data_IF_097750695503
#
_entry.id   IF_097750695503
#
_cell.length_a   1.000
_cell.length_b   1.000
_cell.length_c   1.000
_cell.angle_alpha   90.00
_cell.angle_beta   90.00
_cell.angle_gamma   90.00
#
_symmetry.space_group_name_H-M   'P 1'
#
loop_
_entity.id
_entity.type
_entity.pdbx_description
1 polymer ?
#
# COMPACT_ATOMS: atom_id res chain seq x y z
N UNK A 1 9.02 -16.46 4.57
CA UNK A 1 7.35 -16.70 3.83
C UNK A 1 7.29 -15.57 4.73
N UNK A 2 6.51 -14.16 4.16
CA UNK A 2 6.30 -13.23 4.38
C UNK A 2 4.61 -12.49 4.16
N UNK A 3 4.54 -12.30 3.54
CA UNK A 3 3.01 -12.25 3.32
C UNK A 3 2.31 -13.37 2.34
N UNK A 4 1.30 -14.24 2.40
CA UNK A 4 0.44 -15.37 1.73
C UNK A 4 -0.37 -14.85 0.46
N UNK A 5 -1.24 -13.83 1.09
CA UNK A 5 -2.66 -13.67 0.91
C UNK A 5 -2.83 -11.79 1.56
N UNK A 6 -4.20 -11.35 0.88
CA UNK A 6 -4.60 -10.52 1.86
C UNK A 6 -5.51 -10.27 3.21
N UNK A 7 -6.11 -11.48 3.74
CA UNK A 7 -6.48 -12.29 4.81
C UNK A 7 -6.39 -13.00 5.73
N UNK A 8 -5.06 -13.28 5.65
CA UNK A 8 -4.67 -13.79 6.23
C UNK A 8 -4.01 -13.39 7.73
N UNK A 9 -3.87 -13.92 8.84
CA UNK A 9 -3.49 -13.61 10.47
C UNK A 9 -2.74 -12.70 10.14
N UNK A 10 -2.47 -11.64 10.63
CA UNK A 10 -1.34 -10.84 10.20
C UNK A 10 -0.46 -10.93 11.55
N UNK A 11 0.73 -10.95 11.62
CA UNK A 11 1.82 -11.36 12.47
C UNK A 11 2.75 -10.06 13.10
N UNK A 12 3.12 -9.65 11.95
CA UNK A 12 4.13 -8.61 12.10
C UNK A 12 3.31 -7.30 10.79
N UNK A 13 3.91 -6.21 11.14
CA UNK A 13 3.45 -5.11 10.84
C UNK A 13 4.51 -3.80 10.98
N UNK A 14 4.77 -3.27 9.96
CA UNK A 14 5.84 -1.81 9.52
C UNK A 14 5.15 -0.56 9.92
N UNK A 15 5.27 0.08 10.40
CA UNK A 15 4.56 1.36 10.56
C UNK A 15 5.56 2.57 10.61
N UNK A 16 4.65 3.67 10.39
CA UNK A 16 5.76 4.95 11.02
C UNK A 16 4.79 5.98 11.34
N UNK A 17 5.45 6.84 12.80
CA UNK A 17 4.61 7.53 13.57
C UNK A 17 4.40 8.99 12.74
N UNK A 18 3.43 9.19 12.77
CA UNK A 18 2.60 11.13 11.92
C UNK A 18 3.58 12.02 13.14
N UNK A 19 4.57 12.32 13.73
CA UNK A 19 5.30 13.31 14.50
C UNK A 19 5.71 14.04 13.59
N UNK A 20 5.90 14.06 12.24
CA UNK A 20 5.98 15.25 10.82
C UNK A 20 4.85 15.48 10.07
N UNK A 21 4.09 14.54 10.33
CA UNK A 21 3.34 14.85 9.12
C UNK A 21 2.58 16.29 8.94
N UNK A 22 3.00 16.83 8.13
CA UNK A 22 2.63 18.38 7.41
C UNK A 22 1.47 18.11 6.38
N UNK A 23 0.23 18.73 6.27
CA UNK A 23 -0.01 18.83 5.25
C UNK A 23 0.05 19.57 4.21
N UNK A 24 1.01 18.64 2.96
CA UNK A 24 1.92 19.35 1.96
C UNK A 24 0.42 19.61 1.05
N UNK A 25 0.11 20.42 0.40
CA UNK A 25 -1.30 20.62 -0.33
C UNK A 25 -1.39 19.94 -1.79
N UNK A 26 -0.81 19.16 -1.45
CA UNK A 26 -0.70 18.07 -2.56
C UNK A 26 -1.93 17.68 -3.71
N UNK A 27 -3.14 17.74 -2.99
CA UNK A 27 -4.48 17.54 -3.64
C UNK A 27 -5.68 18.73 -2.80
N UNK A 28 -6.60 18.83 -2.99
CA UNK A 28 -7.76 19.90 -2.43
C UNK A 28 -7.89 19.20 -0.89
N UNK A 29 -7.81 17.75 -0.49
CA UNK A 29 -8.47 17.12 0.53
C UNK A 29 -7.61 17.66 1.67
N UNK A 30 -6.06 17.55 1.02
CA UNK A 30 -4.40 17.83 2.25
C UNK A 30 -4.76 19.58 2.09
N UNK A 31 -5.63 20.51 0.88
CA UNK A 31 -5.74 21.88 1.23
C UNK A 31 -6.43 22.07 2.48
N UNK A 32 -7.98 21.34 2.21
CA UNK A 32 -8.62 21.69 3.14
C UNK A 32 -8.56 21.49 4.78
N UNK A 33 -8.07 20.38 5.04
CA UNK A 33 -7.58 19.58 6.33
C UNK A 33 -5.97 20.34 6.72
N UNK A 34 -5.42 20.96 6.25
CA UNK A 34 -3.96 21.23 6.50
C UNK A 34 -3.77 22.08 7.93
N UNK A 35 -5.00 23.24 7.63
CA UNK A 35 -4.94 24.09 8.92
C UNK A 35 -5.54 23.53 10.29
N UNK A 36 -6.02 22.11 10.35
CA UNK A 36 -6.91 21.37 11.47
C UNK A 36 -6.03 19.90 11.75
N UNK A 37 -4.80 20.13 11.19
CA UNK A 37 -4.06 19.11 11.85
C UNK A 37 -3.27 19.62 13.02
N UNK A 38 -3.98 18.67 13.98
CA UNK A 38 -3.58 18.39 16.00
C UNK A 38 -2.29 16.95 16.03
N UNK A 39 -1.01 17.31 16.50
CA UNK A 39 -0.08 16.58 16.02
C UNK A 39 -0.08 15.83 17.58
N UNK A 40 -0.31 16.32 18.76
CA UNK A 40 -0.95 15.91 19.81
C UNK A 40 -1.83 14.46 19.89
N UNK A 41 -2.70 15.02 19.22
CA UNK A 41 -4.38 14.06 18.67
C UNK A 41 -3.77 13.14 17.86
N UNK A 42 -3.26 13.61 16.92
CA UNK A 42 -2.64 12.37 16.04
C UNK A 42 -1.58 11.28 16.22
N UNK A 43 -0.38 11.67 17.01
CA UNK A 43 0.21 10.60 17.91
C UNK A 43 -0.53 10.06 18.60
N UNK A 44 -1.65 10.33 19.84
CA UNK A 44 -2.15 9.70 20.53
C UNK A 44 -3.50 8.48 19.79
N UNK A 45 -3.93 8.71 18.74
CA UNK A 45 -4.57 8.43 17.69
C UNK A 45 -3.68 6.73 17.23
N UNK A 46 -2.41 7.29 16.78
CA UNK A 46 -1.41 6.34 16.40
C UNK A 46 -1.17 5.28 17.60
N UNK A 47 -1.28 5.93 18.56
CA UNK A 47 -0.72 4.60 19.77
C UNK A 47 -2.15 3.68 20.17
N UNK A 48 -2.49 4.10 19.69
CA UNK A 48 -4.44 3.29 19.39
C UNK A 48 -4.56 2.45 18.75
N UNK A 49 -3.66 2.86 17.66
CA UNK A 49 -3.57 2.09 16.73
C UNK A 49 -2.47 0.66 16.98
N UNK A 50 -1.39 1.19 17.77
CA UNK A 50 -0.49 0.43 17.73
C UNK A 50 -1.11 -1.01 19.10
N UNK A 51 -1.84 0.18 19.77
CA UNK A 51 -2.23 -0.99 20.75
C UNK A 51 -3.09 -2.09 20.28
N UNK A 52 -3.98 -1.69 19.47
CA UNK A 52 -4.72 -2.48 18.35
C UNK A 52 -4.27 -3.64 18.35
N UNK A 53 -3.12 -3.48 17.08
CA UNK A 53 -1.99 -4.50 16.95
C UNK A 53 -1.41 -5.42 18.09
N UNK A 54 -0.98 -5.00 19.10
CA UNK A 54 -0.82 -5.75 20.37
C UNK A 54 -1.12 -6.57 21.01
N UNK A 55 -2.81 -5.94 20.82
CA UNK A 55 -3.88 -6.75 21.37
C UNK A 55 -4.50 -7.62 20.97
N UNK A 56 -4.39 -7.33 19.46
CA UNK A 56 -4.05 -8.99 18.52
C UNK A 56 -2.99 -9.68 17.98
N UNK A 57 -1.99 -9.37 19.14
CA UNK A 57 -0.45 -10.49 18.94
C UNK A 57 0.04 -9.83 17.91
N UNK A 58 -0.08 -9.11 17.14
CA UNK A 58 0.55 -8.63 16.21
C UNK A 58 1.84 -7.99 16.43
N UNK A 59 3.04 -8.20 16.28
CA UNK A 59 4.10 -7.01 16.52
C UNK A 59 4.27 -6.23 15.87
N UNK A 60 4.56 -5.13 15.96
CA UNK A 60 4.84 -3.40 15.41
C UNK A 60 6.38 -2.87 15.45
N UNK A 61 7.19 -3.20 14.22
CA UNK A 61 8.05 -2.48 13.49
C UNK A 61 7.72 -1.07 13.20
N UNK A 62 8.67 0.00 13.55
CA UNK A 62 8.82 0.93 13.01
C UNK A 62 10.02 1.99 11.88
N UNK A 63 9.59 2.73 11.03
CA UNK A 63 10.58 3.47 10.36
C UNK A 63 10.77 4.55 11.57
N UNK A 64 11.96 5.03 11.63
CA UNK A 64 12.64 6.60 12.81
C UNK A 64 11.70 7.43 11.54
N UNK A 65 11.08 8.32 12.90
CA UNK A 65 10.91 9.81 12.40
C UNK A 65 11.71 10.26 11.41
N UNK A 66 11.64 11.19 10.39
CA UNK A 66 12.27 12.21 9.93
C UNK A 66 11.56 13.74 9.37
N UNK A 67 11.84 14.48 9.72
CA UNK A 67 11.06 15.87 9.57
C UNK A 67 11.03 16.47 7.97
N UNK A 68 12.14 15.60 7.28
CA UNK A 68 12.07 15.56 6.24
C UNK A 68 11.41 14.59 5.21
N UNK A 69 10.50 13.92 5.60
CA UNK A 69 9.54 13.25 5.34
C UNK A 69 8.54 12.65 6.16
N UNK A 70 7.93 14.18 5.84
CA UNK A 70 6.46 14.44 6.94
C UNK A 70 5.07 13.32 6.44
N UNK A 71 5.51 12.85 4.90
CA UNK A 71 4.40 11.70 4.97
C UNK A 71 4.59 10.36 4.98
N UNK A 72 5.84 9.67 5.70
CA UNK A 72 5.94 8.46 5.80
C UNK A 72 5.35 7.90 6.90
N UNK A 73 4.50 8.56 7.54
CA UNK A 73 3.20 7.84 8.26
C UNK A 73 2.27 7.01 7.56
N UNK A 74 2.05 7.52 6.18
CA UNK A 74 1.80 6.53 5.29
C UNK A 74 2.76 5.46 4.82
N UNK A 75 2.48 4.62 5.45
CA UNK A 75 3.48 3.24 5.26
C UNK A 75 3.00 2.40 4.10
N UNK A 76 2.10 1.82 4.17
CA UNK A 76 1.21 1.61 3.01
C UNK A 76 1.71 1.59 1.81
N UNK A 77 1.88 2.98 1.54
CA UNK A 77 2.68 3.36 0.12
C UNK A 77 3.64 2.80 -0.40
N UNK A 78 4.50 2.78 0.62
CA UNK A 78 5.90 1.92 0.58
C UNK A 78 6.14 0.79 -1.12
N UNK A 79 5.15 0.38 -0.81
CA UNK A 79 5.18 -1.16 -1.46
C UNK A 79 4.24 -2.06 -1.49
N UNK A 80 4.39 -3.16 -1.88
CA UNK A 80 3.64 -4.79 -1.33
C UNK A 80 4.85 -6.06 -1.09
N UNK A 81 4.43 -6.65 -0.01
CA UNK A 81 4.93 -7.86 0.51
C UNK A 81 3.98 -9.12 -0.30
N UNK A 82 5.02 -9.83 -0.32
CA UNK A 82 4.75 -11.09 -1.16
C UNK A 82 4.93 -12.44 -0.15
N UNK A 83 5.16 -13.37 -0.39
CA UNK A 83 5.31 -14.76 0.09
C UNK A 83 6.92 -14.98 -0.12
N UNK A 84 7.38 -14.24 -1.07
CA UNK A 84 9.17 -14.10 -1.40
C UNK A 84 10.12 -12.94 -0.77
N UNK A 85 9.34 -11.75 -0.54
CA UNK A 85 10.02 -10.47 -0.13
C UNK A 85 8.78 -9.57 -0.30
N UNK A 86 9.47 -8.53 -0.79
CA UNK A 86 8.63 -7.46 -0.58
C UNK A 86 9.04 -6.68 -2.01
N UNK A 87 8.00 -5.68 -2.29
CA UNK A 87 7.84 -4.73 -4.08
C UNK A 87 8.41 -3.67 -3.33
N UNK A 88 9.41 -3.20 -3.78
CA UNK A 88 10.06 -1.54 -3.14
C UNK A 88 9.25 -1.05 -4.52
N UNK A 89 8.19 0.27 -4.29
CA UNK A 89 7.69 1.20 -4.96
C UNK A 89 8.46 2.29 -5.21
N UNK A 90 7.87 2.88 -6.35
CA UNK A 90 8.31 4.47 -6.83
C UNK A 90 7.54 5.41 -6.64
N UNK A 91 7.50 5.99 -6.11
CA UNK A 91 6.44 7.47 -5.38
C UNK A 91 6.38 8.07 -7.11
N UNK A 92 4.92 8.61 -7.14
CA UNK A 92 5.11 10.02 -7.83
C UNK A 92 5.18 11.30 -7.82
N UNK A 93 4.96 11.09 -6.19
CA UNK A 93 4.84 13.21 -5.58
C UNK A 93 6.89 13.33 -5.32
N UNK A 94 7.53 13.97 -5.83
CA UNK A 94 8.76 14.56 -5.61
C UNK A 94 9.58 14.21 -3.76
N UNK A 95 8.15 14.81 -3.13
CA UNK A 95 8.13 14.93 -2.10
C UNK A 95 8.63 13.94 -1.42
N UNK A 96 8.28 12.85 -1.63
CA UNK A 96 8.15 10.85 -1.25
C UNK A 96 9.61 10.59 -1.46
N UNK A 97 9.62 11.01 -2.53
CA UNK A 97 11.15 9.73 -3.42
C UNK A 97 11.49 9.67 -2.19
N UNK A 98 12.33 10.26 -1.39
CA UNK A 98 13.64 9.69 -0.07
C UNK A 98 12.56 8.75 0.65
N UNK A 99 11.79 8.63 0.53
CA UNK A 99 11.03 7.72 2.09
C UNK A 99 11.11 6.35 1.66
N UNK A 100 11.34 6.21 0.05
CA UNK A 100 11.77 4.49 -0.48
C UNK A 100 12.95 4.12 -0.02
N UNK A 101 14.10 4.83 0.23
CA UNK A 101 15.56 4.91 0.79
C UNK A 101 15.56 4.17 1.99
N UNK A 102 14.56 5.24 2.99
CA UNK A 102 14.26 4.74 4.55
C UNK A 102 13.42 3.61 4.90
N UNK A 103 12.55 3.14 3.94
CA UNK A 103 11.94 1.93 3.88
C UNK A 103 12.87 0.97 3.85
N UNK A 104 13.33 0.80 2.36
CA UNK A 104 14.57 0.06 1.81
C UNK A 104 15.29 -0.48 2.80
N UNK A 105 15.96 0.27 3.61
CA UNK A 105 17.21 -0.06 4.44
C UNK A 105 16.08 -0.22 5.66
N UNK A 106 15.03 -0.31 6.07
CA UNK A 106 14.43 -0.89 7.41
C UNK A 106 14.35 -2.51 7.41
N UNK A 107 13.50 -2.35 5.66
CA UNK A 107 13.07 -3.89 5.12
C UNK A 107 14.65 -4.94 5.18
N UNK A 108 15.92 -3.91 4.94
CA UNK A 108 17.14 -5.46 4.56
C UNK A 108 17.61 -5.39 6.14
N UNK A 109 17.13 -4.56 7.06
CA UNK A 109 17.19 -4.73 8.93
C UNK A 109 16.55 -5.70 9.32
N UNK A 110 14.87 -5.49 8.75
CA UNK A 110 14.48 -6.73 9.11
C UNK A 110 14.43 -8.20 8.56
N UNK A 111 15.78 -7.72 7.74
CA UNK A 111 16.03 -9.47 6.82
C UNK A 111 15.09 -9.78 5.41
N UNK A 112 14.10 -8.98 5.18
CA UNK A 112 13.59 -9.07 4.23
C UNK A 112 14.07 -8.64 2.80
N UNK A 113 14.30 -9.40 1.79
CA UNK A 113 14.38 -8.92 0.47
C UNK A 113 13.71 -8.45 -0.62
N UNK A 114 13.93 -7.61 -1.29
CA UNK A 114 13.19 -6.81 -1.88
C UNK A 114 13.53 -7.72 -3.77
N UNK A 115 12.08 -8.19 -3.65
CA UNK A 115 12.34 -8.82 -5.15
C UNK A 115 11.90 -8.46 -6.43
N UNK A 116 11.30 -7.39 -6.33
CA UNK A 116 11.04 -6.13 -7.25
C UNK A 116 10.91 -4.86 -6.75
N UNK A 117 11.85 -4.18 -7.26
CA UNK A 117 12.20 -3.07 -7.59
C UNK A 117 11.52 -1.98 -8.74
N UNK A 118 10.62 -1.02 -8.43
CA UNK A 118 10.49 -0.18 -9.60
C UNK A 118 11.19 0.85 -9.97
N UNK A 119 11.88 0.50 -11.15
CA UNK A 119 12.65 1.70 -11.36
C UNK A 119 12.17 2.79 -12.55
N UNK A 120 11.57 2.57 -13.55
CA UNK A 120 10.92 3.50 -14.54
C UNK A 120 9.95 4.05 -14.50
N UNK A 121 8.86 3.38 -13.58
CA UNK A 121 7.23 3.42 -14.21
C UNK A 121 7.25 3.74 -12.31
N UNK A 122 5.80 4.39 -12.21
CA UNK A 122 5.48 4.50 -11.09
C UNK A 122 4.78 3.71 -10.09
N UNK A 123 4.46 3.68 -8.91
CA UNK A 123 4.33 2.35 -8.36
C UNK A 123 3.78 2.93 -6.54
N UNK A 124 2.68 3.04 -6.35
CA UNK A 124 3.08 3.07 -4.67
C UNK A 124 1.60 1.65 -4.31
N UNK A 125 1.72 1.26 -3.13
CA UNK A 125 1.82 -0.19 -3.02
C UNK A 125 -0.02 -0.02 -1.77
N UNK A 126 -0.61 1.37 -2.04
CA UNK A 126 -2.45 1.79 -1.95
C UNK A 126 -2.98 1.23 -3.38
N UNK A 127 -2.18 0.73 -4.48
CA UNK A 127 -2.43 0.09 -5.84
C UNK A 127 -2.34 -1.57 -5.71
N UNK A 128 -1.85 -2.22 -4.34
CA UNK A 128 -1.38 -3.56 -4.24
C UNK A 128 -2.72 -4.33 -3.41
N UNK A 129 -3.29 -5.20 -4.49
CA UNK A 129 -4.20 -6.19 -3.66
C UNK A 129 -4.19 -7.12 -3.99
N UNK A 130 -4.43 -8.34 -3.01
CA UNK A 130 -4.24 -9.89 -3.13
C UNK A 130 -5.79 -9.87 -3.43
N UNK A 131 -6.05 -10.80 -4.92
CA UNK A 131 -7.30 -11.58 -4.63
C UNK A 131 -6.93 -12.77 -3.87
N UNK A 132 -6.27 -13.47 -4.03
CA UNK A 132 -5.73 -14.90 -3.51
C UNK A 132 -4.27 -14.80 -3.38
N UNK A 133 -3.69 -16.25 -3.19
CA UNK A 133 -2.42 -16.71 -2.90
C UNK A 133 -1.39 -16.55 -4.25
N UNK A 134 -2.08 -16.28 -5.10
CA UNK A 134 -1.42 -16.28 -6.61
C UNK A 134 -1.67 -15.34 -7.31
N UNK A 135 -2.72 -14.44 -6.91
CA UNK A 135 -3.36 -13.53 -7.80
C UNK A 135 -3.36 -11.98 -7.16
N UNK A 136 -2.56 -11.08 -7.81
CA UNK A 136 -2.70 -9.49 -7.15
C UNK A 136 -3.41 -8.95 -8.28
N UNK A 137 -4.76 -8.04 -7.61
CA UNK A 137 -5.03 -7.03 -8.56
C UNK A 137 -3.88 -5.85 -8.21
N UNK A 138 -3.48 -4.97 -9.15
CA UNK A 138 -2.69 -3.54 -8.66
C UNK A 138 -3.57 -2.37 -9.97
N UNK A 139 -3.87 -1.78 -8.62
CA UNK A 139 -4.25 -0.59 -9.71
C UNK A 139 -3.56 0.61 -10.35
N UNK A 140 -4.41 0.69 -11.28
CA UNK A 140 -3.58 1.61 -12.18
C UNK A 140 -4.97 3.18 -12.10
N UNK A 141 -4.46 3.71 -10.80
CA UNK A 141 -5.08 4.92 -10.27
C UNK A 141 -3.70 6.38 -10.85
N UNK A 142 -3.98 6.98 -9.99
CA UNK A 142 -3.38 8.07 -10.09
C UNK A 142 -1.68 8.36 -9.63
N UNK A 143 -1.56 7.53 -9.16
CA UNK A 143 -0.56 7.37 -8.14
C UNK A 143 0.70 5.74 -8.87
N UNK A 144 0.02 5.24 -9.62
CA UNK A 144 0.50 3.79 -10.18
C UNK A 144 0.36 3.85 -11.94
N UNK A 145 1.49 3.89 -12.89
CA UNK A 145 1.75 3.71 -14.12
C UNK A 145 1.19 2.26 -14.71
N UNK A 146 1.06 2.54 -16.31
CA UNK A 146 1.04 1.39 -17.05
C UNK A 146 2.61 0.78 -17.12
N UNK A 147 3.96 1.64 -17.01
CA UNK A 147 4.95 1.29 -16.87
C UNK A 147 5.39 0.29 -15.48
N UNK A 148 5.21 0.83 -14.13
CA UNK A 148 4.92 0.34 -12.79
C UNK A 148 3.85 -1.28 -13.07
N UNK A 149 3.66 -1.00 -13.44
CA UNK A 149 2.40 -2.74 -13.62
C UNK A 149 3.29 -3.15 -14.21
N UNK A 150 3.57 -2.92 -15.94
CA UNK A 150 4.42 -3.96 -16.28
C UNK A 150 5.95 -4.56 -15.82
N UNK A 151 6.48 -3.49 -15.15
CA UNK A 151 8.00 -3.64 -14.04
C UNK A 151 7.35 -4.96 -13.20
N UNK A 152 6.06 -4.84 -12.43
CA UNK A 152 5.55 -5.37 -10.71
C UNK A 152 5.63 -7.20 -12.07
N UNK A 153 3.70 -7.03 -12.65
CA UNK A 153 3.98 -7.83 -13.80
C UNK A 153 5.19 -8.88 -14.10
N UNK A 154 6.32 -8.14 -14.47
CA UNK A 154 7.59 -9.34 -15.11
C UNK A 154 7.94 -9.57 -14.03
N UNK A 155 8.26 -8.74 -13.15
CA UNK A 155 9.19 -9.00 -11.86
C UNK A 155 8.24 -10.52 -10.67
N UNK A 156 7.60 -10.43 -10.96
CA UNK A 156 6.46 -11.35 -9.79
C UNK A 156 6.06 -12.57 -10.85
N UNK A 157 6.12 -12.87 -12.24
CA UNK A 157 6.08 -13.96 -12.99
C UNK A 157 7.10 -15.13 -12.68
N UNK A 158 8.53 -15.11 -12.32
CA UNK A 158 9.19 -16.44 -12.04
C UNK A 158 8.65 -16.58 -10.91
N UNK A 159 7.62 -16.19 -9.98
CA UNK A 159 7.75 -16.70 -8.30
C UNK A 159 5.74 -16.79 -8.73
N UNK A 160 5.41 -16.76 -10.21
CA UNK A 160 3.73 -17.82 -10.16
C UNK A 160 3.08 -16.82 -9.90
N UNK A 161 3.30 -15.60 -9.65
CA UNK A 161 2.04 -14.81 -9.83
C UNK A 161 1.20 -14.39 -10.95
N UNK A 162 0.21 -14.71 -10.62
CA UNK A 162 -0.85 -13.90 -11.41
C UNK A 162 -1.09 -12.01 -11.22
N UNK A 163 -0.70 -10.92 -12.58
CA UNK A 163 -0.74 -9.44 -12.24
C UNK A 163 -2.14 -8.86 -12.88
N UNK A 164 -3.25 -8.96 -12.06
CA UNK A 164 -4.10 -8.01 -13.05
C UNK A 164 -4.32 -7.10 -13.42
N UNK A 165 -4.53 -6.42 -14.13
CA UNK A 165 -4.32 -4.78 -14.05
C UNK A 165 -5.90 -4.24 -13.65
N UNK A 166 -5.75 -3.33 -13.12
CA UNK A 166 -7.30 -2.83 -12.27
C UNK A 166 -7.15 -1.04 -12.82
N UNK A 167 -7.86 -0.60 -13.88
CA UNK A 167 -7.78 0.83 -14.49
C UNK A 167 -9.06 1.14 -13.89
N UNK A 168 -8.60 2.68 -13.08
CA UNK A 168 -9.18 3.38 -12.29
C UNK A 168 -9.27 4.83 -12.67
N UNK A 169 -10.47 5.50 -11.91
CA UNK A 169 -10.62 6.93 -12.53
C UNK A 169 -9.72 7.76 -11.73
N UNK A 170 -8.98 8.78 -12.30
CA UNK A 170 -7.78 9.23 -11.67
C UNK A 170 -8.11 10.42 -10.53
N UNK A 171 -8.98 10.59 -10.09
CA UNK A 171 -10.07 11.54 -8.92
C UNK A 171 -10.11 10.67 -7.84
N UNK A 172 -9.28 8.87 -7.61
CA UNK A 172 -8.77 8.37 -6.52
C UNK A 172 -7.18 8.56 -6.76
N UNK A 173 -6.96 8.29 -5.74
CA UNK A 173 -4.99 8.57 -5.81
C UNK A 173 -5.02 6.61 -5.85
N UNK A 174 -5.65 5.94 -5.05
CA UNK A 174 -5.73 4.18 -5.33
C UNK A 174 -6.21 3.22 -5.20
N UNK A 175 -6.88 1.83 -5.43
CA UNK A 175 -7.28 1.21 -5.75
C UNK A 175 -7.47 0.62 -3.99
N UNK A 176 -6.82 0.90 -2.98
CA UNK A 176 -7.75 0.81 -1.61
C UNK A 176 -8.64 1.82 -1.29
N UNK A 177 -8.54 2.85 -1.56
CA UNK A 177 -9.85 3.81 -1.56
C UNK A 177 -10.39 3.47 -2.07
N UNK A 178 -11.01 2.51 -2.71
CA UNK A 178 -12.14 2.01 -3.93
C UNK A 178 -12.81 0.27 -3.57
N UNK A 179 -11.54 -0.36 -3.10
CA UNK A 179 -11.37 -1.83 -3.42
C UNK A 179 -10.95 -2.15 -2.09
N UNK A 180 -11.39 -3.17 -1.36
CA UNK A 180 -10.66 -4.20 -0.33
C UNK A 180 -11.53 -5.49 0.01
N UNK A 181 -10.21 -6.52 0.23
CA UNK A 181 -10.68 -8.02 0.59
C UNK A 181 -11.20 -7.73 2.36
N UNK A 182 -11.43 -8.34 2.96
CA UNK A 182 -11.97 -8.49 4.17
C UNK A 182 -12.40 -9.82 4.26
N UNK A 183 -12.27 -10.82 3.09
CA UNK A 183 -12.46 -12.31 3.73
C UNK A 183 -12.47 -12.91 2.62
N UNK A 184 -11.98 -14.35 2.21
CA UNK A 184 -11.34 -14.95 1.04
C UNK A 184 -12.47 -14.13 -0.36
N UNK A 185 -13.74 -14.05 -0.03
CA UNK A 185 -15.02 -14.15 -0.88
C UNK A 185 -15.90 -13.27 -0.19
N UNK A 186 -15.53 -12.23 0.58
CA UNK A 186 -16.13 -10.77 0.68
C UNK A 186 -14.77 -9.90 0.04
N UNK A 187 -15.17 -8.55 -0.17
CA UNK A 187 -14.97 -7.48 -0.45
C UNK A 187 -15.67 -6.44 0.11
N UNK A 188 -15.44 -5.40 0.39
CA UNK A 188 -15.48 -3.53 0.23
C UNK A 188 -15.66 -3.04 -0.63
N UNK A 189 -16.33 -2.60 -1.77
CA UNK A 189 -16.11 -1.96 -2.81
C UNK A 189 -17.13 -0.86 -2.98
N UNK A 190 -16.93 0.69 -3.17
CA UNK A 190 -16.98 1.09 -4.44
C UNK A 190 -17.71 1.25 -5.82
N UNK A 191 -18.66 0.32 -5.85
CA UNK A 191 -18.94 -0.16 -7.86
C UNK A 191 -18.68 1.51 -8.64
N UNK A 192 -18.62 2.17 -8.67
CA UNK A 192 -18.48 3.51 -9.52
C UNK A 192 -17.05 3.60 -9.84
N UNK A 193 -16.18 3.15 -9.13
CA UNK A 193 -14.74 3.25 -9.56
C UNK A 193 -14.09 2.21 -9.93
N UNK A 194 -14.73 1.21 -10.08
CA UNK A 194 -14.73 -0.11 -10.57
C UNK A 194 -15.00 -0.27 -12.14
N UNK A 195 -13.86 -1.02 -13.10
CA UNK A 195 -14.52 -1.11 -14.01
C UNK A 195 -15.28 -2.67 -14.53
N UNK A 196 -16.20 -2.69 -15.15
CA UNK A 196 -16.74 -3.87 -15.47
C UNK A 196 -16.43 -4.94 -15.55
N UNK A 197 -15.09 -4.90 -16.54
CA UNK A 197 -14.11 -6.04 -16.63
C UNK A 197 -13.73 -6.83 -15.42
N UNK A 198 -13.19 -5.86 -14.40
CA UNK A 198 -12.86 -5.91 -12.75
C UNK A 198 -14.15 -6.79 -11.96
N UNK A 199 -14.60 -6.42 -12.09
CA UNK A 199 -16.03 -6.62 -11.48
C UNK A 199 -16.83 -8.65 -12.23
N UNK A 200 -16.05 -8.73 -13.36
CA UNK A 200 -16.59 -10.09 -13.62
C UNK A 200 -15.56 -10.77 -13.02
N UNK A 201 -14.31 -10.45 -13.23
CA UNK A 201 -12.93 -11.23 -11.95
C UNK A 201 -13.16 -11.77 -11.23
N UNK A 202 -13.71 -10.51 -10.29
CA UNK A 202 -14.05 -10.63 -8.54
C UNK A 202 -15.28 -12.11 -9.06
N UNK A 203 -16.32 -11.88 -9.86
CA UNK A 203 -17.41 -12.70 -10.07
C UNK A 203 -16.90 -14.22 -10.18
N UNK A 204 -15.97 -14.25 -10.94
CA UNK A 204 -15.05 -15.87 -11.54
C UNK A 204 -14.25 -16.19 -10.26
N UNK A 205 -14.13 -15.15 -9.03
CA UNK A 205 -13.39 -15.89 -7.95
C UNK A 205 -14.36 -15.98 -6.85
N UNK A 206 -15.55 -16.26 -7.27
CA UNK A 206 -16.86 -15.86 -5.99
C UNK A 206 -16.60 -15.26 -5.02
N UNK A 207 -15.91 -13.51 -5.08
CA UNK A 207 -15.59 -12.97 -4.01
C UNK A 207 -17.09 -11.70 -4.51
N UNK A 208 -17.52 -11.57 -3.52
CA UNK A 208 -19.17 -10.70 -3.49
C UNK A 208 -18.67 -9.36 -2.45
#
# INVERSE_FOLDING_TARGET
MYVKNGTGVLKRVLLSKPQYLKAAPINEIARKWAPELDVEKMLHEHELVVKAYHDAGVETEFLEPDANRPNSVFARDFGGCVREGYILGRFREPLRFQEHTDYEQRMKELGVPVIVEVREGLFEGGDFMFLDEHTIALGMFARTDKKGFEEIKAGLAPYGYEVLPVPGPEAYLHLDMCFNLVDDHIAVAYPGALTEDFKQELAKREIE
#
